data_IF_421757802741
#
_entry.id   IF_421757802741
#
_cell.length_a   1.000
_cell.length_b   1.000
_cell.length_c   1.000
_cell.angle_alpha   90.00
_cell.angle_beta   90.00
_cell.angle_gamma   90.00
#
_symmetry.space_group_name_H-M   'P 1'
#
loop_
_entity.id
_entity.type
_entity.pdbx_description
1 polymer ?
#
# COMPACT_ATOMS: atom_id res chain seq x y z
N UNK A 1 14.09 30.71 -22.08
CA UNK A 1 13.15 31.50 -22.43
C UNK A 1 12.23 30.24 -22.60
N UNK A 2 11.72 29.31 -21.03
CA UNK A 2 11.27 28.11 -20.65
C UNK A 2 9.79 28.36 -20.97
N UNK A 3 8.83 28.12 -21.35
CA UNK A 3 7.03 28.53 -21.82
C UNK A 3 6.58 27.51 -20.97
N UNK A 4 6.20 27.84 -19.83
CA UNK A 4 5.53 27.13 -18.87
C UNK A 4 4.24 27.27 -19.03
N UNK A 5 3.70 26.29 -19.98
CA UNK A 5 2.22 26.21 -20.39
C UNK A 5 1.28 26.00 -19.19
N UNK A 6 0.74 27.20 -18.62
CA UNK A 6 -0.04 26.80 -17.46
C UNK A 6 -1.28 25.97 -17.51
N UNK A 7 -1.44 24.89 -17.13
CA UNK A 7 -2.28 23.99 -17.77
C UNK A 7 -3.19 24.47 -17.17
N UNK A 8 -5.18 24.83 -17.97
CA UNK A 8 -5.77 25.56 -17.70
C UNK A 8 -6.63 24.93 -16.44
N UNK A 9 -6.85 25.87 -15.50
CA UNK A 9 -7.49 25.54 -14.12
C UNK A 9 -8.78 24.31 -14.16
N UNK A 10 -9.14 24.08 -15.04
CA UNK A 10 -10.16 23.11 -15.41
C UNK A 10 -9.92 21.35 -15.82
N UNK A 11 -8.19 21.52 -16.69
CA UNK A 11 -7.34 20.64 -16.94
C UNK A 11 -6.63 20.30 -15.08
N UNK A 12 -6.95 20.83 -14.37
CA UNK A 12 -5.56 20.91 -13.15
C UNK A 12 -6.37 20.24 -12.15
N UNK A 13 -8.08 20.67 -12.07
CA UNK A 13 -8.73 20.24 -11.28
C UNK A 13 -8.84 18.63 -11.47
N UNK A 14 -8.82 18.45 -12.96
CA UNK A 14 -9.16 17.07 -13.30
C UNK A 14 -8.43 15.95 -13.34
N UNK A 15 -6.91 16.36 -13.09
CA UNK A 15 -6.01 15.73 -13.21
C UNK A 15 -5.88 15.51 -11.81
N UNK A 16 -6.00 16.37 -10.75
CA UNK A 16 -5.91 16.21 -9.04
C UNK A 16 -6.72 15.20 -8.60
N UNK A 17 -8.01 15.17 -10.09
CA UNK A 17 -9.16 14.07 -9.16
C UNK A 17 -8.89 12.94 -9.71
N UNK A 18 -8.08 12.75 -10.74
CA UNK A 18 -7.61 11.57 -11.30
C UNK A 18 -6.55 10.82 -10.74
N UNK A 19 -5.53 11.67 -9.80
CA UNK A 19 -4.62 11.33 -8.67
C UNK A 19 -5.33 11.04 -7.65
N UNK A 20 -6.29 11.52 -7.31
CA UNK A 20 -6.87 10.90 -6.08
C UNK A 20 -7.70 9.45 -6.09
N UNK A 21 -8.40 9.22 -7.45
CA UNK A 21 -9.25 8.47 -7.85
C UNK A 21 -8.08 7.07 -8.32
N UNK A 22 -6.81 7.48 -8.37
CA UNK A 22 -6.20 6.32 -9.07
C UNK A 22 -5.71 5.65 -7.27
N UNK A 23 -5.21 6.77 -6.50
CA UNK A 23 -4.59 6.32 -5.43
C UNK A 23 -5.83 5.38 -4.35
N UNK A 24 -7.30 5.90 -4.63
CA UNK A 24 -8.56 5.34 -4.03
C UNK A 24 -7.89 3.39 -4.30
N UNK A 25 -7.72 3.01 -5.32
CA UNK A 25 -7.70 2.44 -6.36
C UNK A 25 -6.52 1.33 -5.46
N UNK A 26 -5.38 1.89 -5.30
CA UNK A 26 -3.79 1.65 -4.87
C UNK A 26 -4.14 0.27 -3.77
N UNK A 27 -4.77 0.81 -3.29
CA UNK A 27 -5.05 -0.26 -1.27
C UNK A 27 -6.25 -0.43 -1.40
N UNK A 28 -7.33 -0.58 -1.68
CA UNK A 28 -8.66 -0.59 -1.37
C UNK A 28 -8.93 -2.28 -2.19
N UNK A 29 -8.26 -1.98 -3.42
CA UNK A 29 -8.20 -4.04 -4.40
C UNK A 29 -7.28 -4.55 -3.57
N UNK A 30 -6.56 -4.42 -3.01
CA UNK A 30 -5.59 -5.29 -1.76
C UNK A 30 -6.28 -5.69 -0.60
N UNK A 31 -6.26 -4.66 0.09
CA UNK A 31 -6.90 -4.44 1.18
C UNK A 31 -8.10 -4.86 2.01
N UNK A 32 -8.95 -4.95 1.09
CA UNK A 32 -11.11 -5.26 1.06
C UNK A 32 -10.75 -6.60 1.15
N UNK A 33 -9.75 -7.46 0.35
CA UNK A 33 -9.75 -9.17 0.25
C UNK A 33 -10.01 -9.89 1.75
N UNK A 34 -9.12 -8.43 2.86
CA UNK A 34 -8.75 -9.42 4.13
C UNK A 34 -9.90 -9.50 4.83
N UNK A 35 -10.81 -9.14 4.91
CA UNK A 35 -12.14 -9.38 5.95
C UNK A 35 -12.73 -11.04 5.39
N UNK A 36 -12.31 -11.33 4.41
CA UNK A 36 -13.36 -12.32 3.56
C UNK A 36 -12.10 -13.59 2.88
N UNK A 37 -10.79 -13.45 4.04
CA UNK A 37 -9.64 -14.45 3.85
C UNK A 37 -10.36 -16.04 4.23
N UNK A 38 -11.31 -16.00 5.40
CA UNK A 38 -11.49 -16.84 5.96
C UNK A 38 -12.60 -17.21 5.01
N UNK A 39 -13.41 -17.13 4.63
CA UNK A 39 -14.76 -17.14 3.88
C UNK A 39 -14.26 -18.10 2.33
N UNK A 40 -13.06 -17.43 2.02
CA UNK A 40 -12.31 -17.89 0.28
C UNK A 40 -11.33 -19.16 0.50
N UNK A 41 -11.01 -19.43 2.27
CA UNK A 41 -10.64 -20.25 2.69
C UNK A 41 -11.10 -21.80 2.50
N UNK A 42 -12.14 -20.98 3.57
CA UNK A 42 -13.27 -22.39 3.32
C UNK A 42 -13.74 -22.90 2.16
N UNK A 43 -14.20 -21.95 1.51
CA UNK A 43 -14.57 -22.08 -0.06
C UNK A 43 -13.72 -23.33 -1.12
N UNK A 44 -12.54 -22.65 -1.07
CA UNK A 44 -11.18 -23.36 -1.61
C UNK A 44 -10.89 -24.67 -0.79
N UNK A 45 -10.82 -24.99 0.32
CA UNK A 45 -10.51 -25.69 1.24
C UNK A 45 -8.70 -25.63 1.29
N UNK A 46 -8.59 -24.36 1.48
CA UNK A 46 -7.15 -23.85 1.69
C UNK A 46 -6.32 -24.18 2.89
N UNK A 47 -4.92 -24.28 2.90
CA UNK A 47 -4.41 -24.03 4.56
C UNK A 47 -3.89 -22.92 4.44
N UNK A 48 -4.00 -22.26 5.85
CA UNK A 48 -3.88 -20.52 6.43
C UNK A 48 -2.78 -20.68 5.65
N UNK A 49 -1.73 -21.18 5.62
CA UNK A 49 -0.44 -20.73 4.59
C UNK A 49 -0.50 -20.01 3.54
N UNK A 50 -1.41 -20.72 2.55
CA UNK A 50 -1.72 -21.01 1.30
C UNK A 50 -2.97 -19.61 1.18
N UNK A 51 -3.37 -19.12 2.32
CA UNK A 51 -4.36 -18.28 1.91
C UNK A 51 -3.53 -17.02 2.61
N UNK A 52 -2.42 -17.37 3.24
CA UNK A 52 -1.56 -16.35 3.44
C UNK A 52 -0.81 -15.66 2.29
N UNK A 53 -0.51 -16.56 1.21
CA UNK A 53 0.04 -16.58 -0.16
C UNK A 53 -1.22 -14.96 -0.64
N UNK A 54 -2.27 -14.98 -1.02
CA UNK A 54 -3.13 -14.16 -1.42
C UNK A 54 -2.37 -12.33 -0.85
N UNK A 55 -1.94 -12.31 0.32
CA UNK A 55 -1.40 -11.07 1.20
C UNK A 55 0.09 -11.02 0.68
N UNK A 56 0.65 -12.45 -0.14
CA UNK A 56 1.97 -11.81 -0.15
C UNK A 56 2.56 -11.72 -1.42
N UNK A 57 1.01 -12.69 -2.70
CA UNK A 57 1.51 -12.11 -4.17
C UNK A 57 1.53 -10.54 -4.50
N UNK A 58 1.13 -10.07 -3.82
CA UNK A 58 0.70 -7.93 -4.65
C UNK A 58 2.55 -7.74 -4.16
N UNK A 59 3.01 -8.43 -2.25
CA UNK A 59 4.07 -7.64 -1.98
C UNK A 59 5.22 -8.32 -3.17
N UNK A 60 5.48 -9.53 -3.42
CA UNK A 60 6.58 -10.18 -4.48
C UNK A 60 5.84 -9.02 -5.88
N UNK A 61 4.81 -9.20 -6.68
CA UNK A 61 4.81 -7.97 -7.44
C UNK A 61 5.38 -6.90 -7.62
N UNK A 62 5.28 -6.06 -6.13
CA UNK A 62 5.90 -4.99 -5.91
C UNK A 62 7.20 -4.71 -5.57
N UNK A 63 7.96 -6.02 -5.17
CA UNK A 63 9.76 -5.83 -5.25
C UNK A 63 9.87 -6.36 -6.59
N UNK A 64 9.02 -6.69 -7.39
CA UNK A 64 9.62 -7.42 -8.80
C UNK A 64 9.37 -6.12 -10.09
N UNK A 65 8.06 -5.77 -9.73
CA UNK A 65 7.73 -4.73 -10.89
C UNK A 65 8.13 -3.27 -10.89
N UNK A 66 8.12 -2.91 -8.96
CA UNK A 66 8.09 -0.99 -8.86
C UNK A 66 10.09 -1.08 -9.70
N UNK A 67 10.90 -2.07 -9.98
CA UNK A 67 12.33 -1.43 -10.59
C UNK A 67 11.89 -0.84 -11.94
N UNK A 68 10.80 -2.10 -12.68
CA UNK A 68 10.49 -1.89 -14.17
C UNK A 68 9.77 -0.86 -14.65
N UNK A 69 8.85 0.04 -13.23
CA UNK A 69 8.22 1.06 -13.76
C UNK A 69 8.19 2.02 -14.10
N UNK A 70 9.82 2.78 -13.90
CA UNK A 70 10.36 3.84 -14.69
C UNK A 70 11.11 3.84 -15.68
N UNK A 71 11.42 2.73 -16.30
CA UNK A 71 12.00 2.62 -18.01
C UNK A 71 10.20 2.11 -18.69
N UNK A 72 9.36 1.47 -17.98
CA UNK A 72 8.12 1.68 -18.21
C UNK A 72 7.60 3.11 -19.08
N UNK A 73 7.93 3.63 -17.78
CA UNK A 73 7.31 5.23 -18.25
C UNK A 73 8.02 6.31 -19.03
N UNK A 74 9.54 5.81 -18.97
CA UNK A 74 10.16 6.50 -20.12
C UNK A 74 9.75 6.22 -21.14
N UNK A 75 9.52 4.83 -21.74
CA UNK A 75 8.94 4.49 -22.84
C UNK A 75 7.97 4.80 -23.70
N UNK A 76 6.64 4.70 -22.56
CA UNK A 76 5.39 4.97 -23.19
C UNK A 76 4.35 5.78 -22.36
N UNK A 77 5.63 6.69 -21.31
CA UNK A 77 4.86 8.09 -20.89
C UNK A 77 4.02 7.38 -19.64
N UNK A 78 4.26 8.53 -18.34
CA UNK A 78 3.67 8.23 -17.22
C UNK A 78 2.16 8.34 -17.38
N UNK A 79 1.47 8.83 -18.33
CA UNK A 79 -0.22 9.04 -18.06
C UNK A 79 -0.94 7.06 -18.79
N UNK A 80 0.23 6.77 -19.83
CA UNK A 80 -0.10 5.97 -20.24
C UNK A 80 -0.12 4.23 -19.17
N UNK A 81 1.13 4.38 -18.90
CA UNK A 81 1.64 3.88 -17.84
C UNK A 81 1.01 3.65 -16.95
N UNK A 82 -0.03 4.75 -16.33
CA UNK A 82 -0.57 4.54 -15.10
C UNK A 82 -2.03 4.44 -15.76
N UNK A 83 -2.28 4.60 -16.78
CA UNK A 83 -3.72 3.80 -17.49
C UNK A 83 -3.59 2.38 -17.65
N UNK A 84 -2.51 2.02 -18.22
CA UNK A 84 -2.23 0.33 -18.01
C UNK A 84 -2.23 -0.17 -16.59
N UNK A 85 -1.81 -0.05 -15.44
CA UNK A 85 -1.82 -0.58 -14.74
C UNK A 85 -3.18 -0.25 -14.06
N UNK A 86 -4.14 1.03 -14.42
CA UNK A 86 -5.52 0.35 -13.87
C UNK A 86 -6.06 -0.69 -14.54
N UNK A 87 -5.74 -0.49 -16.21
CA UNK A 87 -6.20 -1.65 -16.87
C UNK A 87 -6.25 -3.06 -16.18
N UNK A 88 -4.49 -3.16 -15.87
CA UNK A 88 -4.16 -4.79 -15.09
C UNK A 88 -4.78 -4.30 -13.67
N UNK A 89 -5.54 -3.88 -13.05
CA UNK A 89 -6.06 -3.96 -11.96
C UNK A 89 -7.71 -4.09 -12.35
N UNK A 90 -7.99 -4.04 -13.14
CA UNK A 90 -9.91 -4.15 -13.53
C UNK A 90 -9.60 -5.77 -13.79
N UNK A 91 -8.66 -5.96 -14.72
CA UNK A 91 -8.43 -7.20 -15.37
C UNK A 91 -8.02 -8.13 -14.46
N UNK A 92 -7.25 -8.14 -12.90
CA UNK A 92 -7.08 -8.47 -11.93
C UNK A 92 -8.33 -8.65 -10.92
N UNK A 93 -9.04 -7.70 -10.92
CA UNK A 93 -10.07 -8.08 -10.26
C UNK A 93 -11.15 -8.95 -10.78
N UNK A 94 -11.54 -8.86 -11.67
CA UNK A 94 -12.51 -9.80 -12.80
C UNK A 94 -11.88 -11.11 -13.02
N UNK A 95 -10.67 -11.69 -13.33
CA UNK A 95 -9.75 -12.54 -13.18
C UNK A 95 -9.98 -13.52 -11.49
N UNK A 96 -9.79 -12.44 -10.86
CA UNK A 96 -9.47 -12.71 -9.33
C UNK A 96 -11.02 -13.30 -8.74
N UNK A 97 -11.98 -12.92 -9.24
CA UNK A 97 -13.39 -13.16 -9.01
C UNK A 97 -14.27 -14.62 -9.56
N UNK A 98 -13.11 -15.16 -10.66
CA UNK A 98 -13.61 -15.93 -11.70
C UNK A 98 -13.34 -17.60 -10.49
N UNK A 99 -14.73 -19.06 -10.44
CA UNK A 99 -14.68 -20.10 -9.84
C UNK A 99 -13.41 -20.68 -9.76
N UNK A 100 -12.17 -20.40 -9.51
CA UNK A 100 -10.85 -20.81 -9.54
C UNK A 100 -10.19 -20.73 -8.31
N UNK A 101 -9.56 -21.29 -7.78
CA UNK A 101 -8.03 -21.10 -7.07
C UNK A 101 -7.30 -20.25 -7.44
N UNK A 102 -7.12 -20.97 -8.79
CA UNK A 102 -5.47 -20.68 -9.78
C UNK A 102 -5.66 -19.12 -10.32
N UNK A 103 -6.99 -18.85 -10.54
CA UNK A 103 -7.44 -17.69 -11.23
C UNK A 103 -7.59 -16.75 -9.93
N UNK A 104 -7.65 -17.25 -8.45
CA UNK A 104 -7.88 -16.21 -7.49
C UNK A 104 -6.47 -15.59 -7.73
N UNK A 105 -5.48 -16.68 -7.66
CA UNK A 105 -4.21 -16.27 -7.17
C UNK A 105 -3.27 -15.26 -8.36
N UNK A 106 -3.63 -15.71 -9.62
CA UNK A 106 -3.44 -15.10 -10.75
C UNK A 106 -3.77 -14.22 -11.17
N UNK A 107 -4.97 -13.84 -10.66
CA UNK A 107 -6.05 -12.25 -10.56
C UNK A 107 -5.44 -11.34 -9.40
N UNK A 108 -5.33 -11.54 -8.31
CA UNK A 108 -4.25 -11.58 -7.02
C UNK A 108 -2.64 -10.70 -7.75
N UNK A 109 -2.14 -11.81 -8.04
CA UNK A 109 -1.07 -10.99 -8.95
C UNK A 109 -0.69 -10.25 -9.56
N UNK A 110 -1.94 -10.09 -10.60
CA UNK A 110 -1.82 -9.07 -11.78
C UNK A 110 -2.18 -7.72 -10.91
N UNK A 111 -3.35 -7.75 -9.75
CA UNK A 111 -3.47 -6.86 -9.36
C UNK A 111 -2.44 -6.11 -8.86
N UNK A 112 -1.70 -7.09 -7.71
CA UNK A 112 -0.13 -6.83 -7.41
C UNK A 112 0.35 -5.53 -8.46
N UNK A 113 0.87 -6.08 -9.32
CA UNK A 113 1.44 -5.40 -10.40
C UNK A 113 1.07 -4.31 -10.66
N UNK A 114 -0.11 -3.97 -11.14
CA UNK A 114 -0.70 -2.79 -11.17
C UNK A 114 -0.93 -1.54 -10.61
N UNK A 115 -0.70 -2.42 -9.09
CA UNK A 115 -0.26 -1.03 -8.03
C UNK A 115 0.90 -1.18 -7.82
N UNK A 116 1.56 -1.51 -7.90
CA UNK A 116 3.55 -1.66 -8.29
C UNK A 116 3.89 -0.53 -9.42
N UNK A 117 2.77 -0.40 -9.88
CA UNK A 117 2.99 0.45 -10.96
C UNK A 117 2.59 1.78 -10.90
N UNK A 118 1.44 2.16 -10.15
CA UNK A 118 0.71 2.62 -9.57
C UNK A 118 1.33 4.04 -8.63
N UNK A 119 2.11 2.93 -7.47
CA UNK A 119 2.39 3.28 -6.51
C UNK A 119 4.22 3.98 -6.85
N UNK A 120 4.78 3.86 -7.69
CA UNK A 120 6.15 4.19 -8.39
C UNK A 120 5.81 5.70 -9.17
N UNK A 121 4.50 5.52 -9.92
CA UNK A 121 4.56 6.53 -10.98
C UNK A 121 3.87 7.75 -10.46
N UNK A 122 2.85 7.26 -9.51
CA UNK A 122 1.83 8.35 -8.79
C UNK A 122 2.77 9.54 -8.26
N UNK A 123 3.80 9.46 -6.93
CA UNK A 123 4.51 10.45 -6.78
C UNK A 123 5.44 10.87 -7.69
N UNK A 124 5.65 10.41 -8.85
CA UNK A 124 6.81 11.05 -9.60
C UNK A 124 5.77 12.03 -10.63
N UNK A 125 4.88 11.57 -10.70
CA UNK A 125 3.73 12.62 -11.95
C UNK A 125 3.32 13.84 -10.40
N UNK A 126 2.85 13.35 -9.40
CA UNK A 126 2.82 14.86 -8.36
C UNK A 126 3.83 15.80 -8.55
N UNK A 127 5.26 14.99 -8.87
CA UNK A 127 6.28 16.02 -8.60
C UNK A 127 6.37 16.85 -9.51
N UNK A 128 6.29 16.50 -10.91
CA UNK A 128 6.17 16.65 -12.30
C UNK A 128 5.43 17.97 -12.39
N UNK A 129 4.24 17.69 -11.80
CA UNK A 129 3.21 18.64 -12.51
C UNK A 129 2.79 19.79 -11.52
N UNK A 130 3.12 19.56 -9.98
CA UNK A 130 2.61 20.08 -8.97
C UNK A 130 4.21 19.75 -7.97
N UNK A 131 5.15 20.65 -8.85
CA UNK A 131 6.15 20.94 -7.96
C UNK A 131 6.04 21.85 -6.49
N UNK A 132 5.50 22.81 -6.09
CA UNK A 132 5.25 23.55 -4.96
C UNK A 132 4.03 23.03 -4.50
N UNK A 133 3.09 21.76 -4.56
CA UNK A 133 1.97 21.30 -3.60
C UNK A 133 2.15 19.65 -3.39
N UNK A 134 3.46 19.28 -3.43
CA UNK A 134 4.06 18.01 -3.76
C UNK A 134 3.61 17.13 -2.02
N UNK A 135 4.09 18.34 -1.10
CA UNK A 135 3.96 17.26 -0.02
C UNK A 135 1.80 17.42 0.78
N UNK A 136 0.92 18.33 0.08
CA UNK A 136 -0.32 18.63 0.01
C UNK A 136 -1.17 17.55 -0.70
N UNK A 137 -0.83 17.44 -2.10
CA UNK A 137 -1.29 16.28 -2.60
C UNK A 137 -1.10 15.00 -2.33
N UNK A 138 0.51 14.87 -1.80
CA UNK A 138 0.77 13.66 -1.03
C UNK A 138 0.26 13.02 0.18
N UNK A 139 -0.18 13.99 0.95
CA UNK A 139 -1.03 13.77 2.22
C UNK A 139 -2.53 13.39 1.69
N UNK A 140 -2.45 14.47 0.60
CA UNK A 140 -4.38 14.11 0.34
C UNK A 140 -4.35 12.94 0.05
N UNK A 141 -3.86 12.50 -0.96
CA UNK A 141 -3.63 11.09 -1.95
C UNK A 141 -3.44 10.07 -1.08
N UNK A 142 -2.35 10.10 0.13
CA UNK A 142 -2.52 9.15 1.06
C UNK A 142 -3.82 9.32 2.25
N UNK A 143 -4.39 10.29 2.49
CA UNK A 143 -5.20 9.93 3.45
C UNK A 143 -6.83 9.54 2.82
N UNK A 144 -7.15 9.53 1.04
CA UNK A 144 -8.03 9.00 0.50
C UNK A 144 -7.58 7.91 -0.01
N UNK A 145 -6.66 7.24 0.18
CA UNK A 145 -5.85 5.76 0.17
C UNK A 145 -6.49 5.19 0.76
N UNK A 146 -6.43 5.94 2.56
CA UNK A 146 -6.70 4.87 3.59
C UNK A 146 -7.98 5.12 3.38
N UNK A 147 -8.79 6.15 3.57
CA UNK A 147 -10.41 6.27 3.62
C UNK A 147 -11.14 5.75 2.52
N UNK A 148 -10.60 4.98 1.52
CA UNK A 148 -11.07 4.33 0.38
C UNK A 148 -11.02 2.66 0.98
N UNK A 149 -9.74 2.51 1.65
CA UNK A 149 -9.95 1.29 2.26
C UNK A 149 -9.87 0.89 3.11
N UNK A 150 -10.22 1.79 4.12
CA UNK A 150 -11.54 1.46 5.06
C UNK A 150 -12.62 1.31 4.80
N UNK A 151 -13.42 1.90 3.98
CA UNK A 151 -14.44 1.85 3.08
C UNK A 151 -14.52 0.67 2.42
N UNK A 152 -13.47 -0.07 1.68
CA UNK A 152 -13.95 -1.18 1.45
C UNK A 152 -13.15 -2.25 2.30
N UNK A 153 -12.74 -2.07 3.31
CA UNK A 153 -12.54 -3.81 4.10
C UNK A 153 -14.37 -3.53 5.05
N UNK A 154 -14.56 -2.46 5.45
CA UNK A 154 -15.89 -1.98 6.12
C UNK A 154 -16.96 -2.93 5.25
N UNK A 155 -17.38 -2.71 4.06
CA UNK A 155 -18.32 -2.87 2.76
C UNK A 155 -18.23 -4.48 2.73
N UNK A 156 -17.05 -4.90 2.53
CA UNK A 156 -17.19 -6.40 1.64
C UNK A 156 -17.83 -7.64 2.32
N UNK A 157 -17.48 -7.47 3.50
CA UNK A 157 -18.47 -8.80 4.36
C UNK A 157 -20.04 -7.98 4.39
N UNK A 158 -20.78 -7.13 4.77
CA UNK A 158 -21.92 -6.79 4.27
C UNK A 158 -22.29 -7.13 2.95
N UNK A 159 -21.86 -6.73 1.79
CA UNK A 159 -22.09 -7.57 0.78
C UNK A 159 -22.11 -8.84 0.16
N UNK A 160 -21.16 -9.80 1.07
CA UNK A 160 -20.63 -10.87 0.71
C UNK A 160 -22.14 -11.57 1.49
N UNK A 161 -22.74 -11.00 2.52
CA UNK A 161 -23.87 -11.26 2.99
C UNK A 161 -25.10 -11.01 2.47
N UNK A 162 -25.07 -10.34 2.11
CA UNK A 162 -26.39 -9.67 1.09
C UNK A 162 -26.61 -10.44 -0.28
N UNK A 163 -26.08 -11.25 -0.64
CA UNK A 163 -26.60 -12.58 -1.63
C UNK A 163 -25.66 -12.03 -2.67
N UNK A 164 -24.58 -11.63 -2.47
CA UNK A 164 -23.58 -11.38 -3.93
C UNK A 164 -22.33 -12.19 -3.99
N UNK A 165 -22.10 -13.12 -2.49
CA UNK A 165 -20.75 -14.14 -2.18
C UNK A 165 -19.54 -13.26 -2.11
N UNK A 166 -18.39 -14.13 -2.00
CA UNK A 166 -16.90 -13.16 -1.87
C UNK A 166 -16.66 -12.53 -3.05
N UNK A 167 -17.28 -13.62 -4.11
CA UNK A 167 -16.77 -13.14 -5.17
C UNK A 167 -17.17 -11.49 -6.09
N UNK A 168 -18.69 -11.73 -5.60
CA UNK A 168 -19.45 -10.54 -5.61
C UNK A 168 -18.85 -10.03 -5.40
N UNK A 169 -18.81 -9.34 -3.74
CA UNK A 169 -18.07 -8.76 -2.85
C UNK A 169 -16.77 -8.05 -3.69
N UNK A 170 -16.01 -8.87 -3.85
CA UNK A 170 -14.62 -8.60 -4.33
C UNK A 170 -14.84 -7.84 -5.71
N UNK A 171 -15.40 -8.64 -7.12
CA UNK A 171 -15.94 -7.78 -7.73
C UNK A 171 -16.55 -6.07 -7.88
N UNK A 172 -17.35 -5.87 -6.94
CA UNK A 172 -18.01 -4.52 -7.00
C UNK A 172 -16.76 -3.70 -6.68
N UNK A 173 -15.47 -4.27 -6.01
CA UNK A 173 -14.38 -2.85 -5.57
C UNK A 173 -13.98 -2.31 -7.08
N UNK A 174 -14.22 -3.12 -8.20
CA UNK A 174 -14.32 -2.73 -9.50
C UNK A 174 -14.53 -1.66 -9.63
N UNK A 175 -15.74 -0.84 -9.05
CA UNK A 175 -15.89 0.28 -9.03
C UNK A 175 -14.80 1.69 -9.27
N UNK A 176 -14.09 1.56 -8.14
CA UNK A 176 -13.19 2.23 -7.48
C UNK A 176 -12.03 2.25 -9.29
N UNK A 177 -11.35 0.87 -9.53
CA UNK A 177 -10.25 1.48 -10.97
C UNK A 177 -11.51 2.12 -12.15
N UNK A 178 -12.96 1.49 -12.26
CA UNK A 178 -13.39 2.06 -13.45
C UNK A 178 -13.35 3.51 -13.42
N UNK A 179 -13.80 4.14 -12.11
CA UNK A 179 -14.64 5.82 -12.15
C UNK A 179 -13.22 6.59 -12.32
N UNK A 180 -11.78 5.48 -11.51
CA UNK A 180 -10.02 6.29 -12.17
C UNK A 180 -9.91 6.29 -13.42
N UNK A 181 -10.21 5.13 -13.92
CA UNK A 181 -9.88 4.89 -15.37
C UNK A 181 -11.00 6.22 -16.31
N UNK A 182 -12.20 6.03 -16.30
CA UNK A 182 -13.05 7.45 -16.89
C UNK A 182 -12.51 8.73 -16.19
N UNK A 183 -12.00 9.07 -15.17
CA UNK A 183 -11.10 10.19 -14.96
C UNK A 183 -9.79 10.35 -15.42
N UNK A 184 -9.33 9.41 -15.56
CA UNK A 184 -8.00 9.21 -16.21
C UNK A 184 -7.94 9.09 -17.71
N UNK A 185 -8.90 9.21 -18.69
CA UNK A 185 -8.82 9.24 -19.63
C UNK A 185 -8.56 10.33 -20.59
N UNK A 186 -8.90 11.82 -20.21
CA UNK A 186 -8.52 12.75 -20.71
C UNK A 186 -6.99 13.03 -20.88
N UNK A 187 -6.37 12.34 -19.54
CA UNK A 187 -5.09 12.52 -18.97
C UNK A 187 -4.23 11.78 -21.04
N UNK A 188 -4.79 10.16 -21.09
CA UNK A 188 -4.54 9.41 -22.03
C UNK A 188 -3.18 10.11 -23.22
N UNK A 189 -4.31 11.08 -23.91
CA UNK A 189 -3.57 12.03 -24.86
C UNK A 189 -2.97 12.97 -24.96
N UNK A 190 -2.44 13.09 -23.26
CA UNK A 190 -1.52 14.52 -23.24
C UNK A 190 0.24 13.56 -22.41
N UNK A 191 0.44 13.45 -24.28
CA UNK A 191 2.03 13.67 -24.17
C UNK A 191 2.76 14.60 -23.80
N UNK A 192 3.37 14.40 -22.61
CA UNK A 192 4.01 15.39 -22.23
C UNK A 192 5.01 14.70 -22.09
N UNK A 193 6.42 14.53 -22.73
CA UNK A 193 7.45 14.27 -22.43
C UNK A 193 8.25 14.31 -21.84
N UNK A 194 8.02 13.85 -20.32
CA UNK A 194 8.87 13.52 -19.21
C UNK A 194 10.49 13.25 -19.79
N UNK A 195 11.45 14.99 -19.74
CA UNK A 195 12.32 14.96 -19.51
C UNK A 195 13.08 14.47 -17.97
N UNK A 196 12.96 12.93 -18.10
CA UNK A 196 13.39 12.32 -17.06
C UNK A 196 15.08 12.30 -17.18
N UNK A 197 15.33 13.33 -17.00
CA UNK A 197 17.15 13.41 -16.66
C UNK A 197 17.48 12.04 -16.78
N UNK A 198 18.37 11.60 -17.57
CA UNK A 198 19.32 10.20 -17.71
C UNK A 198 20.30 10.19 -16.83
N UNK A 199 20.08 10.44 -15.50
CA UNK A 199 20.76 10.26 -14.41
C UNK A 199 22.00 8.75 -14.82
N UNK A 200 22.87 8.98 -14.97
CA UNK A 200 23.62 7.71 -14.98
C UNK A 200 23.32 7.01 -14.10
N UNK A 201 22.78 5.42 -14.21
CA UNK A 201 23.05 4.30 -13.25
C UNK A 201 24.72 4.02 -12.52
N UNK A 202 24.75 5.17 -12.18
CA UNK A 202 26.90 5.68 -11.80
C UNK A 202 26.70 5.47 -10.06
N UNK A 203 27.27 4.10 -9.47
CA UNK A 203 27.33 4.83 -7.94
C UNK A 203 26.00 3.71 -7.11
N UNK A 204 25.41 3.01 -7.91
CA UNK A 204 24.53 1.38 -6.70
C UNK A 204 25.61 1.17 -5.50
N UNK A 205 25.99 0.49 -6.44
CA UNK A 205 27.28 -0.40 -5.40
C UNK A 205 27.52 0.50 -4.15
N UNK A 206 27.89 1.71 -3.82
CA UNK A 206 28.30 1.99 -2.32
C UNK A 206 27.18 2.03 -1.39
N UNK A 207 25.87 2.11 -1.85
CA UNK A 207 24.81 2.11 -0.77
C UNK A 207 24.37 0.85 -0.44
N UNK A 208 24.65 -0.27 -0.97
CA UNK A 208 25.02 -1.76 -0.48
C UNK A 208 25.84 -2.18 0.94
N UNK A 209 26.21 -1.03 0.93
CA UNK A 209 28.11 -1.34 1.85
C UNK A 209 27.28 -0.51 3.10
N UNK A 210 26.92 0.72 3.12
CA UNK A 210 26.55 1.61 3.73
C UNK A 210 25.52 0.82 5.12
N UNK A 211 26.50 0.76 6.15
CA UNK A 211 25.66 0.68 7.27
C UNK A 211 24.15 1.13 7.33
N UNK A 212 24.45 2.59 7.24
CA UNK A 212 23.12 3.64 7.67
C UNK A 212 22.04 3.14 6.79
N UNK A 213 22.15 2.78 5.71
CA UNK A 213 21.53 2.60 4.37
C UNK A 213 20.57 1.10 4.67
N UNK A 214 21.22 0.10 5.79
CA UNK A 214 20.77 -0.93 5.99
C UNK A 214 19.72 -0.84 7.21
N UNK A 215 20.28 0.07 8.13
CA UNK A 215 19.73 0.63 8.86
C UNK A 215 18.25 1.11 8.52
N UNK A 216 17.82 2.30 7.62
CA UNK A 216 16.75 2.87 7.42
C UNK A 216 15.97 1.61 6.13
N UNK A 217 16.50 0.45 5.99
CA UNK A 217 15.59 -0.61 5.21
C UNK A 217 15.55 -1.50 6.13
N UNK A 218 16.56 -1.41 7.08
CA UNK A 218 15.59 -2.87 8.28
C UNK A 218 14.51 -1.88 8.97
N UNK A 219 14.75 -0.84 9.30
CA UNK A 219 13.72 0.06 10.22
C UNK A 219 12.36 -0.19 9.13
N UNK A 220 12.27 0.07 8.21
CA UNK A 220 11.24 0.26 7.32
C UNK A 220 10.91 -1.23 6.65
N UNK A 221 11.69 -1.72 6.51
CA UNK A 221 11.13 -3.41 5.85
C UNK A 221 10.61 -4.40 7.25
N UNK A 222 10.94 -4.18 8.75
CA UNK A 222 10.43 -4.61 9.44
C UNK A 222 9.00 -4.26 9.93
N UNK A 223 9.21 -2.98 9.88
CA UNK A 223 7.83 -2.10 10.08
C UNK A 223 7.14 -2.44 9.19
N UNK A 224 7.08 -2.69 7.58
CA UNK A 224 6.38 -3.49 6.89
C UNK A 224 5.63 -4.78 6.59
N UNK A 225 6.82 -5.60 7.24
CA UNK A 225 6.57 -7.30 7.77
C UNK A 225 5.58 -7.20 8.64
N UNK A 226 5.83 -6.21 10.10
CA UNK A 226 4.68 -6.29 11.09
C UNK A 226 3.06 -5.97 10.56
N UNK A 227 3.30 -5.16 9.46
CA UNK A 227 2.09 -4.29 9.28
C UNK A 227 1.64 -5.08 8.68
N UNK A 228 2.11 -5.72 7.22
CA UNK A 228 1.69 -6.93 6.68
C UNK A 228 0.70 -8.16 7.17
N UNK A 229 1.83 -8.69 7.89
CA UNK A 229 1.17 -9.64 8.80
C UNK A 229 -0.15 -8.98 9.41
N UNK A 230 -0.19 -8.27 10.23
CA UNK A 230 -1.66 -7.63 11.00
C UNK A 230 -2.69 -7.65 9.61
N UNK A 231 -2.52 -6.47 8.40
CA UNK A 231 -3.47 -6.57 7.68
C UNK A 231 -3.75 -7.62 7.11
N UNK A 232 -2.94 -8.43 7.01
CA UNK A 232 -3.86 -9.69 6.45
C UNK A 232 -4.28 -10.46 7.42
N UNK A 233 -4.19 -10.73 8.63
CA UNK A 233 -4.34 -11.79 9.35
C UNK A 233 -5.58 -11.02 10.71
N UNK A 234 -5.26 -9.60 10.53
CA UNK A 234 -6.12 -8.63 11.90
C UNK A 234 -7.63 -9.57 11.46
N UNK A 235 -8.72 -9.63 10.59
CA UNK A 235 -9.78 -10.28 10.83
C UNK A 235 -9.99 -11.99 10.96
N UNK A 236 -9.00 -12.46 10.89
CA UNK A 236 -9.13 -13.93 11.40
C UNK A 236 -8.98 -13.85 12.96
N UNK A 237 -7.98 -13.42 13.54
CA UNK A 237 -7.46 -13.02 14.70
C UNK A 237 -9.10 -12.59 15.27
N UNK A 238 -9.57 -11.29 14.89
CA UNK A 238 -10.65 -10.73 16.15
C UNK A 238 -11.77 -11.61 15.71
N UNK A 239 -12.25 -12.44 14.56
CA UNK A 239 -12.88 -13.71 14.76
C UNK A 239 -13.35 -15.08 15.71
N UNK A 240 -11.31 -15.50 15.90
CA UNK A 240 -11.09 -16.29 16.62
C UNK A 240 -11.46 -15.80 18.27
N UNK A 241 -11.35 -14.36 18.39
CA UNK A 241 -11.78 -13.89 19.94
C UNK A 241 -12.80 -13.59 20.23
N UNK A 242 -13.90 -13.88 19.16
CA UNK A 242 -15.41 -13.67 19.45
C UNK A 242 -15.89 -12.82 18.94
N UNK A 243 -15.27 -12.03 17.99
CA UNK A 243 -15.57 -10.50 16.82
C UNK A 243 -16.69 -11.10 16.25
N UNK A 244 -17.44 -10.87 15.60
CA UNK A 244 -18.59 -10.91 13.91
C UNK A 244 -18.26 -10.62 13.13
N UNK A 245 -17.98 -11.16 11.86
CA UNK A 245 -16.94 -10.70 10.74
C UNK A 245 -17.25 -9.40 9.99
N UNK A 246 -18.22 -8.80 10.80
CA UNK A 246 -18.94 -7.44 10.08
C UNK A 246 -18.07 -6.31 11.43
N UNK A 247 -17.61 -6.56 12.26
CA UNK A 247 -17.14 -6.12 13.59
C UNK A 247 -15.31 -6.09 13.23
N UNK A 248 -15.19 -7.47 12.42
CA UNK A 248 -13.45 -7.49 12.17
C UNK A 248 -13.17 -6.78 10.76
N UNK A 249 -14.01 -6.58 9.93
CA UNK A 249 -14.23 -5.63 8.68
C UNK A 249 -13.91 -4.45 8.83
N UNK A 250 -14.88 -3.55 10.25
CA UNK A 250 -14.92 -2.24 10.14
C UNK A 250 -13.63 -1.78 11.11
N UNK A 251 -13.17 -3.03 12.27
CA UNK A 251 -11.82 -2.74 12.97
C UNK A 251 -10.47 -2.31 12.17
N UNK A 252 -11.06 -3.37 10.81
CA UNK A 252 -9.84 -3.42 9.78
C UNK A 252 -9.71 -2.36 8.92
N UNK A 253 -11.05 -1.85 8.34
CA UNK A 253 -11.05 -0.59 7.95
C UNK A 253 -10.20 0.48 9.16
N UNK A 254 -10.79 0.72 10.12
CA UNK A 254 -10.26 1.42 11.09
C UNK A 254 -8.82 1.41 10.83
N UNK A 255 -8.22 0.44 11.18
CA UNK A 255 -6.83 0.43 11.25
C UNK A 255 -6.24 1.11 9.46
N UNK A 256 -6.78 0.90 8.53
CA UNK A 256 -6.26 1.56 7.60
C UNK A 256 -6.11 3.40 7.47
N UNK A 257 -7.70 3.72 8.70
CA UNK A 257 -7.55 5.26 8.62
C UNK A 257 -6.67 5.66 9.79
N UNK A 258 -6.06 4.54 10.40
CA UNK A 258 -5.01 4.97 11.72
C UNK A 258 -4.02 4.81 11.44
N UNK A 259 -3.65 4.35 9.77
CA UNK A 259 -2.15 4.21 8.92
C UNK A 259 -2.23 5.58 8.50
N UNK A 260 -3.35 5.95 8.28
CA UNK A 260 -3.22 7.70 7.31
C UNK A 260 -2.78 8.65 8.05
N UNK A 261 -3.66 8.53 9.13
CA UNK A 261 -3.57 9.76 10.17
C UNK A 261 -2.34 10.27 9.98
N UNK A 262 -1.17 9.60 10.41
CA UNK A 262 0.38 10.44 10.28
C UNK A 262 0.82 11.32 9.80
N UNK A 263 0.37 10.80 8.23
CA UNK A 263 0.60 11.74 7.09
C UNK A 263 0.23 12.85 7.36
N UNK A 264 -0.36 13.49 7.75
CA UNK A 264 -0.98 14.93 8.17
C UNK A 264 -0.57 15.68 9.37
N UNK A 265 -0.19 14.57 10.20
CA UNK A 265 0.48 15.11 11.63
C UNK A 265 1.93 15.30 11.75
N UNK A 266 3.02 14.02 11.17
CA UNK A 266 4.23 14.01 11.31
C UNK A 266 4.84 15.34 10.16
N UNK A 267 4.26 15.99 9.61
CA UNK A 267 5.01 16.77 8.75
C UNK A 267 4.76 18.19 9.61
N UNK A 268 4.27 18.55 10.37
CA UNK A 268 3.64 19.43 10.96
C UNK A 268 4.86 19.96 12.29
N UNK A 269 5.28 18.52 12.64
CA UNK A 269 6.15 18.28 14.34
C UNK A 269 7.27 18.10 13.93
N UNK A 270 7.43 17.46 12.98
CA UNK A 270 9.03 16.95 12.79
C UNK A 270 10.11 17.90 12.27
N UNK A 271 9.64 19.43 11.79
CA UNK A 271 10.45 20.33 11.49
C UNK A 271 11.22 20.72 12.92
N UNK A 272 10.46 20.99 14.01
CA UNK A 272 10.85 21.66 15.12
C UNK A 272 11.96 20.63 15.76
N UNK A 273 11.95 19.10 15.88
CA UNK A 273 12.56 18.22 16.63
C UNK A 273 14.09 18.31 15.84
N UNK A 274 14.96 18.79 16.24
CA UNK A 274 16.26 18.55 15.80
C UNK A 274 16.98 16.93 15.47
N UNK A 275 16.63 15.98 16.74
CA UNK A 275 16.95 14.14 16.94
C UNK A 275 15.89 13.64 16.79
N UNK A 276 15.56 12.86 15.79
CA UNK A 276 14.25 12.07 15.08
C UNK A 276 14.43 10.36 15.83
N UNK A 277 15.48 10.42 16.76
CA UNK A 277 15.87 8.58 16.99
C UNK A 277 14.74 8.99 18.08
N UNK A 278 14.23 9.45 18.99
CA UNK A 278 13.42 9.61 19.81
C UNK A 278 11.81 9.14 19.32
N UNK A 279 11.38 10.18 18.38
CA UNK A 279 10.26 9.91 17.71
C UNK A 279 10.16 8.26 17.12
N UNK A 280 11.34 8.12 16.50
CA UNK A 280 11.41 6.97 15.70
C UNK A 280 11.12 6.00 17.16
N UNK A 281 11.91 5.51 18.21
CA UNK A 281 11.52 4.90 19.08
C UNK A 281 10.23 4.81 19.35
N UNK A 282 10.08 6.13 19.95
CA UNK A 282 8.65 5.93 20.33
C UNK A 282 7.60 5.43 19.58
N UNK A 283 7.15 5.99 18.40
CA UNK A 283 6.81 5.30 17.07
C UNK A 283 6.74 3.70 17.17
N UNK A 284 7.89 3.43 17.01
CA UNK A 284 8.25 1.55 16.63
C UNK A 284 7.34 1.07 17.98
N UNK A 285 7.81 1.67 19.35
CA UNK A 285 7.14 1.12 20.39
C UNK A 285 5.84 1.09 20.34
N UNK A 286 4.74 2.53 20.09
CA UNK A 286 3.61 2.42 20.07
C UNK A 286 3.30 1.42 18.98
N UNK A 287 3.86 1.09 17.80
CA UNK A 287 3.83 -0.48 17.30
C UNK A 287 3.79 -1.65 18.02
N UNK A 288 4.82 -1.61 18.36
CA UNK A 288 5.13 -3.45 19.03
C UNK A 288 3.91 -3.47 20.08
N UNK A 289 3.88 -2.76 20.79
CA UNK A 289 2.77 -2.21 22.32
C UNK A 289 0.91 -2.86 21.05
N UNK A 290 0.88 -2.40 20.23
CA UNK A 290 -0.50 -2.11 19.36
C UNK A 290 -0.07 -3.65 18.95
N UNK A 291 0.24 -4.02 18.73
CA UNK A 291 0.69 -5.35 17.82
C UNK A 291 0.39 -6.58 19.24
N UNK A 292 1.29 -6.34 20.32
CA UNK A 292 1.04 -7.30 21.06
C UNK A 292 -0.29 -6.66 22.27
N UNK A 293 -1.06 -5.97 21.82
CA UNK A 293 -2.09 -5.91 22.85
C UNK A 293 -3.23 -6.64 21.93
N UNK A 294 -3.10 -6.49 20.55
CA UNK A 294 -4.12 -7.23 19.86
C UNK A 294 -4.10 -8.90 19.89
N UNK A 295 -2.86 -9.56 20.56
CA UNK A 295 -2.68 -10.59 20.70
C UNK A 295 -3.21 -11.20 22.07
N UNK A 296 -2.68 -10.21 23.24
CA UNK A 296 -2.85 -10.49 24.45
C UNK A 296 -4.11 -10.38 24.73
N UNK A 297 -4.76 -9.33 24.48
CA UNK A 297 -5.68 -8.19 25.09
C UNK A 297 -6.74 -7.98 24.07
N UNK A 298 -7.38 -8.77 23.26
CA UNK A 298 -8.54 -8.98 22.14
C UNK A 298 -9.65 -7.75 22.61
N UNK A 299 -9.48 -7.40 23.88
CA UNK A 299 -11.30 -6.85 24.57
C UNK A 299 -11.01 -5.65 24.35
N UNK A 300 -9.64 -5.37 23.74
CA UNK A 300 -9.87 -3.86 23.93
C UNK A 300 -9.23 -3.28 22.26
N UNK A 301 -9.18 -4.14 21.07
CA UNK A 301 -8.79 -4.18 19.55
C UNK A 301 -9.18 -3.00 19.16
N UNK A 302 -10.06 -2.18 19.25
CA UNK A 302 -10.48 -0.89 19.20
C UNK A 302 -9.02 0.11 19.75
N UNK A 303 -8.48 -0.22 20.78
CA UNK A 303 -7.20 0.82 21.67
C UNK A 303 -6.16 0.55 20.68
N UNK A 304 -6.07 -1.17 20.59
CA UNK A 304 -4.89 -1.70 19.84
C UNK A 304 -4.74 -1.41 18.35
N UNK A 305 -6.34 -1.77 18.05
CA UNK A 305 -6.00 -1.01 16.20
C UNK A 305 -5.74 0.25 16.09
N UNK A 306 -6.21 1.42 16.85
CA UNK A 306 -5.45 2.82 16.75
C UNK A 306 -3.88 2.77 16.98
N UNK A 307 -3.54 2.12 18.08
CA UNK A 307 -1.91 2.52 18.48
C UNK A 307 -1.13 1.81 17.48
N UNK A 308 -1.56 0.52 17.29
CA UNK A 308 -0.69 0.00 16.13
C UNK A 308 -0.55 0.71 14.85
N UNK A 309 -2.02 0.98 14.15
CA UNK A 309 -2.01 1.46 12.88
C UNK A 309 -1.34 3.41 12.75
N UNK A 310 -1.70 3.85 13.98
CA UNK A 310 -0.95 5.51 13.73
C UNK A 310 0.87 5.14 14.20
N UNK A 311 1.06 3.83 15.27
CA UNK A 311 2.43 3.75 15.30
C UNK A 311 3.14 3.23 13.66
N UNK A 312 2.52 2.22 12.99
CA UNK A 312 2.87 1.96 11.79
C UNK A 312 2.93 2.88 10.18
N UNK A 313 2.25 3.47 10.62
CA UNK A 313 1.92 4.73 9.41
C UNK A 313 2.86 5.62 9.97
N UNK A 314 2.96 5.97 11.58
CA UNK A 314 4.24 6.92 11.65
C UNK A 314 5.38 6.29 11.61
N UNK A 315 5.90 4.94 11.72
CA UNK A 315 6.99 4.53 11.11
C UNK A 315 7.23 4.59 9.41
N UNK A 316 6.40 4.89 8.88
CA UNK A 316 6.76 4.45 8.01
C UNK A 316 7.08 6.39 7.04
N UNK A 317 6.20 6.84 7.70
CA UNK A 317 6.64 8.35 6.99
C UNK A 317 7.95 8.96 7.64
N UNK A 318 8.34 8.54 8.84
CA UNK A 318 9.68 8.83 9.17
C UNK A 318 10.64 8.18 8.32
N UNK A 319 10.58 6.43 8.15
CA UNK A 319 11.36 6.19 7.53
C UNK A 319 11.89 6.67 6.12
N UNK A 320 10.73 7.27 5.61
CA UNK A 320 10.86 7.74 3.95
C UNK A 320 11.35 8.97 4.14
N UNK A 321 11.00 9.94 5.53
CA UNK A 321 11.61 11.02 5.46
C UNK A 321 13.38 10.78 5.97
N UNK A 322 13.59 9.99 6.41
CA UNK A 322 15.13 9.78 7.01
C UNK A 322 16.22 9.45 5.18
N UNK A 323 15.16 8.55 4.71
CA UNK A 323 15.78 8.36 2.84
C UNK A 323 15.94 9.89 2.74
N UNK A 324 15.32 10.65 2.95
CA UNK A 324 15.44 12.13 2.43
C UNK A 324 16.70 12.79 2.71
N UNK A 325 16.29 12.84 4.05
CA UNK A 325 17.47 13.80 5.06
C UNK A 325 19.12 13.34 5.49
N UNK A 326 18.99 11.55 4.82
CA UNK A 326 20.27 11.45 5.52
C UNK A 326 21.01 10.79 3.76
N UNK A 327 20.47 11.04 2.66
CA UNK A 327 21.02 11.02 1.32
C UNK A 327 21.54 12.57 0.87
N UNK A 328 23.09 12.45 0.43
CA UNK A 328 23.86 13.55 0.10
C UNK A 328 23.32 14.15 -1.32
N UNK A 329 22.37 13.54 -1.97
CA UNK A 329 21.89 13.61 -3.25
C UNK A 329 20.23 12.78 -3.72
N UNK A 330 19.82 13.78 -4.48
CA UNK A 330 18.45 13.04 -4.88
C UNK A 330 18.69 11.57 -5.45
N UNK A 331 20.59 11.61 -6.25
CA UNK A 331 20.25 10.08 -6.95
C UNK A 331 20.61 9.72 -5.62
N UNK A 332 21.44 9.60 -4.70
CA UNK A 332 21.70 8.84 -3.28
C UNK A 332 19.96 8.17 -2.51
N UNK A 333 19.57 9.55 -2.84
CA UNK A 333 18.20 9.19 -2.03
C UNK A 333 17.14 8.33 -2.92
N UNK A 334 17.59 8.49 -4.25
CA UNK A 334 16.68 7.46 -5.05
C UNK A 334 16.94 5.89 -4.88
N UNK A 335 17.99 6.20 -4.81
CA UNK A 335 19.05 4.47 -4.53
C UNK A 335 18.73 3.87 -3.45
N UNK A 336 18.82 4.61 -2.53
CA UNK A 336 18.01 3.96 -0.99
C UNK A 336 16.47 3.89 -0.39
N UNK A 337 15.95 4.76 -1.37
CA UNK A 337 14.04 4.55 -1.73
C UNK A 337 14.05 3.07 -2.28
N UNK A 338 14.79 2.75 -3.38
CA UNK A 338 15.09 1.56 -4.16
C UNK A 338 15.46 0.33 -3.88
N UNK A 339 16.32 0.35 -2.66
CA UNK A 339 17.01 -0.40 -1.67
C UNK A 339 16.11 -0.74 -0.51
N UNK A 340 15.94 -0.28 0.20
CA UNK A 340 14.10 0.08 1.25
C UNK A 340 13.39 -0.66 0.88
N UNK A 341 12.50 0.08 0.02
CA UNK A 341 11.38 -0.75 -0.55
C UNK A 341 11.55 -2.22 -1.49
N UNK A 342 12.72 -2.28 -2.04
CA UNK A 342 12.67 -4.11 -2.89
C UNK A 342 12.79 -4.80 -1.69
N UNK A 343 14.23 -4.23 -0.63
CA UNK A 343 14.33 -5.54 0.46
C UNK A 343 13.31 -5.49 1.52
N UNK A 344 12.61 -4.33 1.43
CA UNK A 344 11.60 -4.20 2.53
C UNK A 344 10.44 -5.11 2.29
N UNK A 345 9.78 -5.02 0.82
CA UNK A 345 9.13 -5.74 0.69
C UNK A 345 8.87 -7.34 0.22
N UNK A 346 10.33 -7.37 0.32
CA UNK A 346 10.72 -8.78 -0.11
C UNK A 346 10.92 -9.52 1.60
N UNK A 347 11.06 -9.00 2.55
CA UNK A 347 10.87 -9.55 3.93
C UNK A 347 9.39 -9.10 4.16
N UNK A 348 8.68 -8.41 4.01
CA UNK A 348 7.21 -8.32 4.37
C UNK A 348 6.30 -9.44 3.78
N UNK A 349 6.92 -9.87 2.61
CA UNK A 349 6.21 -11.12 1.76
C UNK A 349 6.55 -12.32 2.39
N UNK A 350 7.37 -12.39 3.27
CA UNK A 350 7.67 -13.60 4.02
C UNK A 350 6.55 -13.52 5.05
N UNK A 351 6.29 -12.59 5.90
CA UNK A 351 5.25 -12.53 7.23
C UNK A 351 3.96 -13.19 7.18
N UNK A 352 3.39 -13.02 6.39
CA UNK A 352 1.61 -13.48 6.10
C UNK A 352 1.64 -14.79 5.97
N UNK A 353 2.54 -15.62 5.09
CA UNK A 353 2.27 -17.20 5.16
C UNK A 353 3.12 -17.87 6.11
N UNK A 354 4.65 -17.06 6.46
CA UNK A 354 4.96 -17.74 7.87
C UNK A 354 3.91 -17.58 9.42
N UNK A 355 2.94 -16.66 9.59
CA UNK A 355 2.47 -16.58 10.29
C UNK A 355 1.29 -17.79 10.17
N UNK A 356 0.51 -17.91 8.71
CA UNK A 356 -0.27 -18.86 8.53
C UNK A 356 0.23 -20.17 9.05
N UNK A 357 1.55 -21.03 8.42
CA UNK A 357 2.21 -21.86 9.27
C UNK A 357 2.40 -21.77 10.76
N UNK A 358 2.63 -20.92 11.51
CA UNK A 358 2.68 -20.78 13.04
C UNK A 358 0.94 -21.05 13.28
N UNK A 359 0.07 -20.82 12.85
CA UNK A 359 -1.03 -21.10 13.31
C UNK A 359 -1.92 -22.04 12.57
N UNK A 360 -1.34 -22.93 11.38
CA UNK A 360 -1.42 -24.23 11.20
C UNK A 360 -0.61 -25.32 12.45
N UNK A 361 0.26 -24.97 12.54
CA UNK A 361 0.66 -26.08 13.67
C UNK A 361 0.35 -25.64 15.05
N UNK A 362 0.10 -24.45 15.81
CA UNK A 362 -0.53 -24.59 16.62
C UNK A 362 -1.76 -24.20 17.12
N UNK A 363 -2.53 -24.14 16.08
CA UNK A 363 -4.18 -24.26 16.21
C UNK A 363 -4.35 -22.35 16.98
N UNK A 364 -3.19 -21.67 17.69
CA UNK A 364 -4.27 -20.37 17.93
C UNK A 364 -2.94 -19.32 17.05
N UNK A 365 -3.74 -17.88 17.20
CA UNK A 365 -2.79 -16.85 16.67
C UNK A 365 -1.70 -15.96 17.81
N UNK A 366 -1.75 -16.84 19.30
CA UNK A 366 -0.96 -16.20 20.24
C UNK A 366 0.38 -17.12 19.93
#
# INVERSE_FOLDING_TARGET
MTCSTSLSGKNRIVLIAGILMIATTLRVTFTGAAPLLDTIRSAYSLTTAQTGLLTTLPLLAFALISPLAAPVARRFGMERSLFAALLLICAGIAIRSLPSPYLLFGGTAVIGGGIALGNVLLPGLIKRDFPHSVARLTGAYSLTMGAAAALGSAMVVPLALNGFGWQGALLMLMCFPLLALFLWLPQWRSQQHANLSTSRALHTRGIWRSPLAWQVTLFLGINSLVYYVIIGWLPAILISHGYSEAQAGSLHGLLQLATAAPGLLIPLFLHHVKDQRGIAAFVALMCAVGAVGLCFMPAHAITWTLLFGFGSGATMILGLTFIGLRASSAHQAAALSGMAQSVGYLLAACGPPLMGKIHDANGNWS
#
